data_IF_576128778676
#
_entry.id   IF_576128778676
#
_cell.length_a   1.000
_cell.length_b   1.000
_cell.length_c   1.000
_cell.angle_alpha   90.00
_cell.angle_beta   90.00
_cell.angle_gamma   90.00
#
_symmetry.space_group_name_H-M   'P 1'
#
loop_
_entity.id
_entity.type
_entity.pdbx_description
1 polymer ?
#
# COMPACT_ATOMS: atom_id res chain seq x y z
N UNK A 1 66.30 -4.46 12.06
CA UNK A 1 65.58 -5.37 10.99
C UNK A 1 64.57 -4.10 11.40
N UNK A 2 64.09 -3.31 10.66
CA UNK A 2 62.68 -2.47 10.93
C UNK A 2 61.42 -2.90 10.52
N UNK A 3 60.54 -3.75 10.54
CA UNK A 3 59.19 -3.67 10.09
C UNK A 3 58.55 -2.99 10.13
N UNK A 4 58.04 -2.55 8.81
CA UNK A 4 57.01 -1.94 8.02
C UNK A 4 55.62 -2.39 7.84
N UNK A 5 55.15 -2.09 8.91
CA UNK A 5 53.55 -2.29 8.92
C UNK A 5 52.98 -1.37 7.70
N UNK A 6 52.61 -2.05 6.65
CA UNK A 6 51.68 -1.91 5.66
C UNK A 6 50.15 -1.50 6.11
N UNK A 7 49.78 -0.26 6.16
CA UNK A 7 48.10 -0.42 6.97
C UNK A 7 47.07 -0.24 5.78
N UNK A 8 46.84 -1.50 4.89
CA UNK A 8 45.92 -1.18 4.11
C UNK A 8 43.95 -0.89 4.34
N UNK A 9 44.31 0.50 4.21
CA UNK A 9 42.42 0.81 4.22
C UNK A 9 41.37 0.30 3.22
N UNK A 10 40.89 -0.50 3.32
CA UNK A 10 39.58 -0.93 2.85
C UNK A 10 38.91 0.13 2.45
N UNK A 11 38.62 1.29 1.73
CA UNK A 11 37.11 2.23 1.20
C UNK A 11 36.03 1.18 1.13
N UNK A 12 35.49 1.69 1.94
CA UNK A 12 33.51 0.92 1.51
C UNK A 12 33.26 2.01 0.93
N UNK A 13 32.99 1.97 -0.09
CA UNK A 13 31.66 2.94 -1.24
C UNK A 13 30.62 2.46 -0.50
N UNK A 14 29.93 2.93 0.02
CA UNK A 14 28.54 3.03 0.43
C UNK A 14 27.63 3.60 -0.88
N UNK A 15 27.28 2.70 -1.65
CA UNK A 15 26.46 2.75 -2.72
C UNK A 15 24.94 3.37 -1.87
N UNK A 16 24.87 4.15 -2.09
CA UNK A 16 22.97 5.56 -1.52
C UNK A 16 22.46 4.79 -2.93
N UNK A 17 21.68 3.49 -2.33
CA UNK A 17 20.07 3.72 -3.50
C UNK A 17 19.55 4.81 -3.15
N UNK A 18 19.11 5.43 -4.80
CA UNK A 18 18.32 6.97 -4.82
C UNK A 18 16.86 6.18 -5.07
N UNK A 19 16.37 6.30 -3.38
CA UNK A 19 14.46 5.93 -3.35
C UNK A 19 14.48 7.32 -4.47
N UNK A 20 13.19 6.57 -5.42
CA UNK A 20 12.75 7.57 -6.51
C UNK A 20 11.40 8.13 -5.37
N UNK A 21 11.98 9.49 -4.70
CA UNK A 21 10.91 10.50 -4.34
C UNK A 21 9.24 10.40 -4.79
N UNK A 22 8.13 10.77 -3.93
CA UNK A 22 6.84 10.61 -4.27
C UNK A 22 7.21 12.55 -5.36
N UNK A 23 6.47 11.96 -6.27
CA UNK A 23 6.15 13.28 -6.80
C UNK A 23 4.65 14.10 -6.61
N UNK A 24 4.38 15.20 -6.22
CA UNK A 24 3.26 16.48 -5.85
C UNK A 24 2.76 17.35 -6.72
N UNK A 25 1.74 17.79 -7.81
CA UNK A 25 1.64 18.85 -8.47
C UNK A 25 0.22 19.58 -8.22
N UNK A 26 0.32 19.84 -6.92
CA UNK A 26 -1.07 20.60 -6.21
C UNK A 26 -0.90 22.00 -6.89
N UNK A 27 -0.20 22.31 -6.92
CA UNK A 27 -0.18 23.98 -8.14
C UNK A 27 -0.75 23.80 -9.25
N UNK A 28 -1.29 22.45 -10.02
CA UNK A 28 -1.43 22.79 -11.33
C UNK A 28 -2.57 21.71 -11.49
N UNK A 29 -2.74 20.86 -10.39
CA UNK A 29 -3.76 19.80 -10.18
C UNK A 29 -4.59 19.89 -8.81
N UNK A 30 -6.07 20.13 -8.64
CA UNK A 30 -6.67 19.86 -7.22
C UNK A 30 -6.39 18.30 -6.72
N UNK A 31 -6.22 18.22 -5.14
CA UNK A 31 -5.80 17.20 -4.46
C UNK A 31 -7.26 16.33 -4.88
N UNK A 32 -7.10 15.42 -4.81
CA UNK A 32 -8.79 14.32 -5.12
C UNK A 32 -9.07 13.39 -4.11
N UNK A 33 -7.78 13.46 -3.42
CA UNK A 33 -7.69 12.56 -1.44
C UNK A 33 -7.47 13.52 -0.96
N UNK A 34 -7.84 14.99 -0.44
CA UNK A 34 -6.47 15.36 0.32
C UNK A 34 -6.74 15.26 1.70
N UNK A 35 -5.32 15.55 2.68
CA UNK A 35 -5.71 14.90 3.89
C UNK A 35 -6.44 15.58 4.78
N UNK A 36 -7.20 16.51 4.85
CA UNK A 36 -7.64 16.57 5.81
C UNK A 36 -9.75 16.14 5.70
N UNK A 37 -9.87 15.49 4.47
CA UNK A 37 -10.83 14.47 4.79
C UNK A 37 -10.52 13.07 5.61
N UNK A 38 -9.15 13.03 5.62
CA UNK A 38 -8.79 11.92 6.66
C UNK A 38 -8.38 11.94 8.41
N UNK A 39 -9.14 11.35 9.28
CA UNK A 39 -9.12 11.43 10.24
C UNK A 39 -8.48 10.04 10.64
N UNK A 40 -6.99 10.47 11.22
CA UNK A 40 -5.67 9.39 11.65
C UNK A 40 -6.39 9.22 13.09
N UNK A 41 -6.04 7.73 13.63
CA UNK A 41 -6.92 7.12 15.10
C UNK A 41 -5.53 6.74 15.50
N UNK A 42 -5.37 6.21 16.88
CA UNK A 42 -4.44 5.93 17.36
C UNK A 42 -3.61 4.72 16.97
N UNK A 43 -4.79 3.92 16.57
CA UNK A 43 -4.66 2.47 16.48
C UNK A 43 -4.20 2.29 14.90
N UNK A 44 -3.89 3.41 14.59
CA UNK A 44 -3.34 2.98 13.05
C UNK A 44 -4.52 2.56 12.33
N UNK A 45 -5.36 3.27 12.66
CA UNK A 45 -6.76 3.46 11.45
C UNK A 45 -7.14 4.48 11.17
N UNK A 46 -7.41 5.08 9.64
CA UNK A 46 -7.62 6.22 9.28
C UNK A 46 -9.59 6.17 8.80
N UNK A 47 -10.26 7.16 9.44
CA UNK A 47 -11.34 6.90 8.93
C UNK A 47 -11.89 8.25 7.96
N UNK A 48 -12.15 7.69 6.65
CA UNK A 48 -12.43 8.27 5.79
C UNK A 48 -13.82 9.24 5.83
N UNK A 49 -13.70 10.72 6.39
CA UNK A 49 -15.14 11.45 6.75
C UNK A 49 -16.19 11.44 5.45
N UNK A 50 -15.33 11.03 4.39
CA UNK A 50 -16.18 11.21 2.96
C UNK A 50 -16.90 10.26 2.21
N UNK A 51 -16.03 8.96 3.04
CA UNK A 51 -17.15 7.96 2.27
C UNK A 51 -17.71 6.97 3.48
N UNK A 52 -17.27 7.19 4.72
CA UNK A 52 -17.47 6.56 5.69
C UNK A 52 -16.29 5.23 6.01
N UNK A 53 -15.45 5.10 5.43
CA UNK A 53 -14.90 4.08 5.75
C UNK A 53 -14.03 4.19 6.29
N UNK A 54 -13.47 2.95 7.48
CA UNK A 54 -11.92 3.15 7.97
C UNK A 54 -10.90 2.00 7.57
N UNK A 55 -9.91 2.72 6.71
CA UNK A 55 -8.88 2.06 6.64
C UNK A 55 -7.80 1.65 7.47
N UNK A 56 -7.19 0.43 7.16
CA UNK A 56 -5.98 0.76 7.44
C UNK A 56 -4.58 1.22 7.43
N UNK A 57 -3.85 2.15 8.31
CA UNK A 57 -3.09 3.44 7.76
C UNK A 57 -1.85 2.29 7.15
N UNK A 58 -1.39 1.24 7.26
CA UNK A 58 -0.28 0.15 6.88
C UNK A 58 -1.10 -0.94 5.84
N UNK A 59 -0.27 -1.39 5.19
CA UNK A 59 -0.55 -2.44 4.12
C UNK A 59 -0.38 -3.69 4.67
N UNK A 60 -0.50 -4.47 4.29
CA UNK A 60 -0.82 -6.31 5.20
C UNK A 60 1.45 -6.30 4.94
N UNK A 61 1.86 -7.25 6.39
CA UNK A 61 2.77 -7.42 6.88
C UNK A 61 3.89 -6.27 7.43
N UNK A 62 2.79 -5.31 7.52
CA UNK A 62 3.52 -3.89 8.33
C UNK A 62 2.73 -3.66 9.88
N UNK A 63 3.13 -3.54 10.59
CA UNK A 63 3.01 -2.60 11.49
C UNK A 63 2.61 -0.96 11.96
N UNK A 64 1.54 -0.21 12.82
CA UNK A 64 1.37 1.02 12.85
C UNK A 64 2.15 1.50 13.93
N UNK A 65 3.44 1.96 14.06
CA UNK A 65 3.78 2.42 14.94
C UNK A 65 4.62 4.05 15.09
N UNK A 66 4.24 4.78 16.09
CA UNK A 66 4.45 5.89 16.53
C UNK A 66 4.55 7.12 15.41
N UNK A 67 2.98 7.13 14.46
CA UNK A 67 2.39 7.93 13.14
C UNK A 67 3.26 6.83 12.15
N UNK A 68 3.93 6.25 11.57
CA UNK A 68 4.15 5.57 10.40
C UNK A 68 4.01 4.13 10.48
N UNK A 69 4.26 3.39 9.23
CA UNK A 69 4.52 2.03 9.28
C UNK A 69 5.40 1.25 9.37
N UNK A 70 5.79 0.17 9.90
CA UNK A 70 7.54 -0.26 10.38
C UNK A 70 6.93 -2.32 10.04
N UNK A 71 8.15 -2.72 9.16
CA UNK A 71 8.16 -4.33 9.11
C UNK A 71 8.58 -3.95 7.64
N UNK A 72 7.96 -4.97 7.14
CA UNK A 72 8.20 -5.95 5.74
C UNK A 72 6.88 -5.88 4.78
N UNK A 73 6.31 -5.05 3.81
CA UNK A 73 5.31 -5.26 3.03
C UNK A 73 5.28 -6.92 2.55
N UNK A 74 4.32 -7.06 2.21
CA UNK A 74 3.88 -8.75 2.08
C UNK A 74 3.16 -8.00 0.81
N UNK A 75 3.50 -8.67 -0.55
CA UNK A 75 2.51 -8.80 -1.90
C UNK A 75 1.88 -10.33 -1.81
N UNK A 76 0.82 -10.42 -2.15
CA UNK A 76 0.51 -11.59 -2.83
C UNK A 76 0.10 -12.26 -4.21
N UNK A 77 0.97 -13.44 -4.34
CA UNK A 77 0.95 -13.73 -5.99
C UNK A 77 -0.60 -14.39 -6.48
N UNK A 78 -1.70 -13.78 -5.87
CA UNK A 78 -3.34 -14.53 -6.42
C UNK A 78 -3.65 -13.56 -5.77
N UNK A 79 -4.75 -13.47 -6.52
CA UNK A 79 -6.03 -13.16 -5.95
C UNK A 79 -6.96 -13.98 -4.69
N UNK A 80 -7.03 -15.24 -4.85
CA UNK A 80 -7.28 -15.69 -3.97
C UNK A 80 -6.51 -16.08 -2.63
N UNK A 81 -5.16 -16.06 -2.68
CA UNK A 81 -4.30 -15.82 -1.57
C UNK A 81 -4.72 -14.08 -0.66
N UNK A 82 -5.11 -13.12 -1.95
CA UNK A 82 -5.64 -11.82 -1.31
C UNK A 82 -6.82 -12.18 -0.38
N UNK A 83 -7.61 -12.74 -1.21
CA UNK A 83 -8.93 -13.16 -0.14
C UNK A 83 -8.84 -13.86 1.05
N UNK A 84 -8.10 -15.08 1.19
CA UNK A 84 -7.81 -15.68 2.29
C UNK A 84 -7.19 -15.02 3.37
N UNK A 85 -6.20 -13.75 3.31
CA UNK A 85 -5.99 -12.63 4.26
C UNK A 85 -6.90 -11.91 5.22
N UNK A 86 -8.40 -12.37 4.70
CA UNK A 86 -9.34 -11.45 5.25
C UNK A 86 -9.66 -12.05 7.11
N UNK A 87 -9.33 -13.39 6.78
CA UNK A 87 -9.76 -14.62 8.07
C UNK A 87 -8.35 -14.27 8.87
N UNK A 88 -7.46 -14.35 8.42
CA UNK A 88 -6.20 -14.38 9.01
C UNK A 88 -6.12 -13.16 9.98
N UNK A 89 -6.28 -11.79 9.14
CA UNK A 89 -6.37 -10.31 9.92
C UNK A 89 -7.49 -10.32 11.02
N UNK A 90 -8.68 -10.78 10.52
CA UNK A 90 -9.63 -10.45 11.24
C UNK A 90 -9.63 -11.72 12.91
N UNK A 91 -8.72 -13.01 12.73
CA UNK A 91 -8.12 -13.51 14.07
C UNK A 91 -7.12 -12.87 14.38
N UNK A 92 -6.67 -12.20 13.81
CA UNK A 92 -5.78 -11.07 14.58
C UNK A 92 -6.07 -10.06 15.69
N UNK A 93 -7.33 -9.43 15.03
CA UNK A 93 -7.87 -8.47 15.69
C UNK A 93 -7.63 -6.82 15.50
N UNK A 94 -6.79 -7.04 14.18
CA UNK A 94 -5.61 -6.13 13.97
C UNK A 94 -6.42 -4.75 14.67
N UNK A 95 -5.66 -3.53 14.83
CA UNK A 95 -6.51 -2.57 15.91
C UNK A 95 -7.92 -2.71 16.45
N UNK A 96 -8.01 -3.66 16.94
CA UNK A 96 -9.26 -4.68 17.88
C UNK A 96 -10.13 -4.75 17.26
N UNK A 97 -10.63 -5.10 15.74
CA UNK A 97 -11.71 -5.21 15.19
C UNK A 97 -11.40 -6.70 13.74
N UNK A 98 -12.52 -6.73 13.47
CA UNK A 98 -12.69 -8.18 13.24
C UNK A 98 -13.24 -8.41 12.03
N UNK A 99 -13.90 -7.36 11.33
CA UNK A 99 -14.66 -7.10 10.31
C UNK A 99 -14.04 -6.49 8.85
N UNK A 100 -12.80 -6.53 8.89
CA UNK A 100 -11.52 -5.84 8.06
C UNK A 100 -12.36 -6.98 6.49
N UNK A 101 -11.87 -6.74 5.63
CA UNK A 101 -11.71 -6.84 4.31
C UNK A 101 -11.23 -6.35 3.33
N UNK A 102 -11.05 -6.93 1.88
CA UNK A 102 -10.61 -6.16 0.67
C UNK A 102 -11.33 -5.25 0.50
N UNK A 103 -10.62 -3.95 0.15
CA UNK A 103 -11.77 -3.17 -0.80
C UNK A 103 -12.69 -3.25 -1.91
N UNK A 104 -13.27 -2.93 -2.51
CA UNK A 104 -13.44 -2.77 -3.68
C UNK A 104 -13.02 -1.84 -4.98
N UNK A 105 -12.75 -2.27 -6.09
CA UNK A 105 -12.28 -1.42 -6.97
C UNK A 105 -12.49 0.20 -6.69
N UNK A 106 -13.78 0.79 -6.49
CA UNK A 106 -14.01 2.23 -6.43
C UNK A 106 -13.89 2.44 -4.71
N UNK A 107 -14.11 1.63 -3.88
CA UNK A 107 -13.83 2.13 -2.59
C UNK A 107 -11.60 2.29 -2.53
N UNK A 108 -10.69 1.18 -3.60
CA UNK A 108 -9.61 1.48 -3.40
C UNK A 108 -9.22 3.11 -4.08
N UNK A 109 -9.76 2.83 -5.19
CA UNK A 109 -10.08 3.98 -5.89
C UNK A 109 -9.64 5.39 -5.31
N UNK A 110 -10.85 5.46 -4.31
CA UNK A 110 -11.10 7.01 -3.94
C UNK A 110 -10.10 7.04 -2.50
N UNK A 111 -9.24 6.31 -2.57
CA UNK A 111 -8.10 7.12 -1.93
C UNK A 111 -6.69 7.26 -2.58
N UNK A 112 -6.86 7.40 -4.13
CA UNK A 112 -5.85 7.78 -4.97
C UNK A 112 -5.74 9.09 -5.04
N UNK A 113 -4.39 9.84 -4.81
CA UNK A 113 -4.31 11.30 -5.09
C UNK A 113 -3.86 11.91 -6.02
N UNK A 114 -4.67 12.30 -7.36
CA UNK A 114 -4.25 12.64 -8.79
C UNK A 114 -3.23 13.69 -9.09
N UNK A 115 -3.41 14.26 -7.86
CA UNK A 115 -1.94 15.19 -7.85
C UNK A 115 -0.41 14.52 -7.50
N UNK A 116 -0.66 13.44 -7.31
CA UNK A 116 0.48 12.79 -6.64
C UNK A 116 0.90 11.46 -7.68
N UNK A 117 2.31 11.04 -7.59
CA UNK A 117 2.97 9.65 -8.51
C UNK A 117 3.85 9.58 -7.85
N UNK A 118 4.01 8.13 -7.77
CA UNK A 118 5.74 7.77 -7.56
C UNK A 118 5.55 7.48 -5.95
N UNK A 119 4.36 7.19 -5.15
CA UNK A 119 3.07 6.58 -5.38
C UNK A 119 1.89 7.71 -5.65
N UNK A 120 0.71 7.35 -6.30
CA UNK A 120 -0.34 8.11 -6.46
C UNK A 120 -1.38 8.42 -5.14
N UNK A 121 -0.93 8.72 -3.93
CA UNK A 121 -1.43 8.68 -2.33
C UNK A 121 -1.20 9.53 -1.56
N UNK A 122 -1.81 10.00 -0.84
CA UNK A 122 -1.08 11.13 0.26
C UNK A 122 -0.31 10.41 1.43
N UNK A 123 1.40 10.10 1.50
CA UNK A 123 1.99 9.82 2.45
C UNK A 123 2.19 10.34 4.00
N UNK A 124 0.98 11.51 3.99
CA UNK A 124 0.99 11.67 5.06
C UNK A 124 -0.13 11.68 5.80
N UNK A 125 -0.74 10.51 5.29
CA UNK A 125 -2.30 9.58 5.53
C UNK A 125 -1.86 8.20 5.06
N UNK A 126 -1.09 7.80 4.57
CA UNK A 126 -0.85 6.57 4.29
C UNK A 126 0.70 6.22 3.77
N UNK A 127 1.26 6.73 5.34
CA UNK A 127 2.49 6.21 5.36
C UNK A 127 3.27 4.92 4.81
N UNK A 128 4.29 4.77 3.91
CA UNK A 128 5.35 3.58 3.47
C UNK A 128 4.53 3.03 2.63
N UNK A 129 3.32 3.71 1.86
CA UNK A 129 2.97 3.05 0.90
C UNK A 129 3.53 2.72 -0.58
N UNK A 130 3.96 1.77 -1.18
CA UNK A 130 4.65 1.69 -2.38
C UNK A 130 4.04 2.32 -3.78
N UNK A 131 4.51 2.40 -4.38
CA UNK A 131 4.31 2.66 -5.97
C UNK A 131 4.56 1.37 -6.44
N UNK A 132 3.09 0.69 -6.57
CA UNK A 132 3.05 -0.71 -7.01
C UNK A 132 1.63 -1.01 -7.20
N UNK A 133 0.99 -1.99 -7.80
CA UNK A 133 -0.75 -2.87 -7.63
C UNK A 133 -1.26 -3.05 -6.20
N UNK A 134 -2.16 -2.90 -5.77
CA UNK A 134 -2.92 -3.19 -4.95
C UNK A 134 -4.37 -4.32 -5.39
N UNK A 135 -4.08 -5.04 -4.59
CA UNK A 135 -5.72 -5.89 -4.90
C UNK A 135 -6.82 -5.65 -4.43
N UNK A 136 -7.87 -5.79 -5.25
CA UNK A 136 -9.22 -5.35 -4.66
C UNK A 136 -10.19 -6.90 -4.68
N UNK A 137 -11.30 -6.54 -4.04
CA UNK A 137 -12.57 -7.87 -3.64
C UNK A 137 -13.12 -7.62 -5.53
N UNK A 138 -13.08 -7.15 -6.12
CA UNK A 138 -13.85 -6.84 -7.36
C UNK A 138 -13.22 -8.25 -8.50
N UNK A 139 -14.51 -8.63 -9.13
CA UNK A 139 -14.07 -9.61 -9.84
C UNK A 139 -13.50 -8.96 -11.53
N UNK A 140 -12.86 -9.14 -12.68
CA UNK A 140 -13.34 -8.94 -13.66
C UNK A 140 -13.65 -10.15 -14.39
N UNK A 141 -14.75 -10.26 -14.74
CA UNK A 141 -15.59 -10.98 -15.04
C UNK A 141 -15.38 -11.42 -17.32
N UNK A 142 -14.84 -10.25 -17.28
CA UNK A 142 -14.44 -10.65 -19.08
C UNK A 142 -13.58 -10.78 -19.66
N UNK A 143 -12.43 -11.49 -18.16
CA UNK A 143 -11.07 -12.04 -18.78
C UNK A 143 -11.31 -13.37 -17.86
N UNK A 144 -12.33 -14.32 -18.53
CA UNK A 144 -11.96 -15.46 -17.39
C UNK A 144 -11.12 -16.71 -18.30
N UNK A 145 -9.75 -16.54 -18.00
CA UNK A 145 -8.55 -17.52 -18.99
C UNK A 145 -8.18 -18.65 -18.00
N UNK A 146 -8.63 -19.80 -18.48
CA UNK A 146 -8.15 -21.19 -18.21
C UNK A 146 -8.47 -21.52 -16.44
N UNK A 147 -9.36 -20.71 -16.32
CA UNK A 147 -10.06 -21.07 -14.74
C UNK A 147 -9.56 -20.18 -13.75
N UNK A 148 -8.48 -19.38 -14.03
CA UNK A 148 -8.41 -18.14 -13.01
C UNK A 148 -9.46 -16.68 -13.57
N UNK A 149 -9.59 -16.48 -12.52
CA UNK A 149 -11.09 -15.12 -12.11
C UNK A 149 -9.84 -14.22 -11.89
N UNK A 150 -9.37 -13.01 -13.17
CA UNK A 150 -8.60 -11.96 -12.85
C UNK A 150 -9.52 -10.97 -11.99
N UNK A 151 -8.71 -10.14 -10.99
CA UNK A 151 -9.14 -8.96 -10.34
C UNK A 151 -8.99 -7.47 -10.85
N UNK A 152 -9.93 -6.89 -10.52
CA UNK A 152 -9.48 -5.47 -10.74
C UNK A 152 -8.33 -4.92 -9.61
N UNK A 153 -7.35 -4.24 -10.15
CA UNK A 153 -5.97 -3.66 -9.08
C UNK A 153 -6.19 -2.26 -9.24
N UNK A 154 -5.82 -1.33 -8.45
CA UNK A 154 -5.68 0.10 -8.72
C UNK A 154 -3.38 0.25 -8.20
N UNK A 155 -3.20 0.41 -9.66
CA UNK A 155 -1.79 0.61 -9.14
C UNK A 155 -1.57 2.24 -8.95
N UNK A 156 -0.79 2.13 -7.64
CA UNK A 156 -0.85 3.66 -7.08
C UNK A 156 0.76 3.82 -7.33
N UNK A 157 1.22 3.43 -8.44
CA UNK A 157 2.64 4.18 -9.16
C UNK A 157 2.24 5.29 -9.94
N UNK A 158 0.74 5.36 -10.68
CA UNK A 158 0.22 6.42 -11.33
C UNK A 158 -1.47 6.78 -10.92
N UNK A 159 -2.08 5.57 -10.07
CA UNK A 159 -3.21 5.82 -9.97
C UNK A 159 -4.00 5.23 -10.68
N UNK A 160 -3.93 4.28 -11.54
CA UNK A 160 -4.86 3.74 -12.32
C UNK A 160 -5.23 2.57 -12.24
N UNK A 161 -6.37 2.15 -12.43
CA UNK A 161 -7.22 0.89 -12.59
C UNK A 161 -6.95 -0.15 -13.68
N UNK A 162 -6.69 -0.84 -13.37
CA UNK A 162 -6.27 -2.47 -14.19
C UNK A 162 -6.64 -3.72 -13.76
N UNK A 163 -6.30 -4.86 -14.40
CA UNK A 163 -6.85 -5.96 -14.17
C UNK A 163 -5.51 -7.30 -14.55
N UNK A 164 -5.27 -8.18 -13.45
CA UNK A 164 -4.84 -8.87 -13.30
C UNK A 164 -5.15 -10.61 -12.28
N UNK A 165 -4.31 -11.65 -12.87
CA UNK A 165 -5.14 -12.69 -12.48
C UNK A 165 -3.44 -13.47 -11.23
N UNK A 166 -2.60 -13.17 -11.66
CA UNK A 166 -1.33 -13.25 -10.88
C UNK A 166 -0.75 -11.79 -10.85
N UNK A 167 -0.09 -11.38 -9.45
CA UNK A 167 0.53 -10.41 -8.97
C UNK A 167 1.78 -10.39 -8.88
N UNK A 168 2.95 -10.21 -9.49
CA UNK A 168 3.77 -9.57 -9.24
C UNK A 168 4.10 -8.15 -8.37
N UNK A 169 4.19 -8.81 -7.01
CA UNK A 169 4.43 -7.53 -6.18
C UNK A 169 3.12 -6.79 -6.27
N UNK A 170 2.11 -7.32 -6.26
CA UNK A 170 0.87 -7.11 -5.54
C UNK A 170 0.24 -6.91 -3.88
N UNK A 171 0.23 -5.80 -3.36
CA UNK A 171 -0.51 -5.78 -2.91
C UNK A 171 -1.42 -5.90 -2.01
N UNK A 172 -1.79 -5.70 -0.27
CA UNK A 172 -3.29 -5.31 -0.14
C UNK A 172 -3.21 -4.31 1.07
N UNK A 173 -4.07 -4.03 1.24
CA UNK A 173 -4.49 -3.03 2.04
C UNK A 173 -6.06 -3.39 2.37
N UNK A 174 -6.51 -2.95 3.64
CA UNK A 174 -7.67 -3.16 4.33
C UNK A 174 -8.37 -1.96 4.43
N UNK A 175 -9.79 -2.68 4.84
CA UNK A 175 -11.19 -1.41 4.82
C UNK A 175 -12.11 -2.15 5.58
N UNK A 176 -12.84 -1.66 6.64
CA UNK A 176 -13.83 -1.78 7.00
C UNK A 176 -15.17 -0.79 6.95
N UNK A 177 -16.37 -1.05 7.36
CA UNK A 177 -17.26 -0.25 7.93
C UNK A 177 -17.76 -0.23 8.68
N UNK A 178 -17.22 1.25 9.30
CA UNK A 178 -17.69 1.32 11.03
C UNK A 178 -19.79 0.75 11.70
#
# INVERSE_FOLDING_TARGET
MKKTIVSTALLLTALSASAVAQTCKYDSIMATAPADRFIIQEKGTILDANTGLEWMACIYGMSYENGTCVGTAQDMDSWSDALMLRDEVNGEEVAGYTDWRLPNVKELASIVEYACFGPAIDLSVFPETPSAPFWTNTPDADEINGGEIPARIIDFTYGTEDFTSTGEKTYVRFVRTP
#
